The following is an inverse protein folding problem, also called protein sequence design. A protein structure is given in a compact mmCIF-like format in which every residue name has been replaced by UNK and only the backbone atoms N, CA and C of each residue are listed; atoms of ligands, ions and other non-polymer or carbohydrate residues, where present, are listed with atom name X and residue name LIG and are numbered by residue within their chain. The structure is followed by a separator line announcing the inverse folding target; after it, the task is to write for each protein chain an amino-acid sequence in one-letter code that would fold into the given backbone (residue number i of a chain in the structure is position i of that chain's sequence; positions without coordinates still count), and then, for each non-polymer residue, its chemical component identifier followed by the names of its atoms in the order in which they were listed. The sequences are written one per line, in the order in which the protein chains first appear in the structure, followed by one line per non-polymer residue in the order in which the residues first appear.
data_IF_069507971541
#
_entry.id   IF_069507971541
#
_cell.length_a   1.000
_cell.length_b   1.000
_cell.length_c   1.000
_cell.angle_alpha   90.00
_cell.angle_beta   90.00
_cell.angle_gamma   90.00
#
_symmetry.space_group_name_H-M   'P 1'
#
loop_
_entity.id
_entity.type
_entity.pdbx_description
1 polymer ?
#
# COMPACT_ATOMS: atom_id res chain seq x y z
N UNK A 1 15.47 -26.23 -10.53
CA UNK A 1 14.65 -25.60 -10.96
C UNK A 1 12.83 -26.53 -10.64
N UNK A 2 12.01 -26.22 -9.87
CA UNK A 2 10.70 -27.09 -9.36
C UNK A 2 9.98 -27.03 -10.36
N UNK A 3 8.92 -27.78 -10.53
CA UNK A 3 7.80 -28.04 -11.63
C UNK A 3 6.54 -27.69 -11.20
N UNK A 4 5.55 -27.21 -11.58
CA UNK A 4 4.36 -26.92 -11.05
C UNK A 4 3.39 -27.85 -10.49
N UNK A 5 3.85 -29.20 -11.08
CA UNK A 5 3.33 -30.13 -10.14
C UNK A 5 3.79 -30.64 -9.05
N UNK A 6 5.50 -30.39 -9.27
CA UNK A 6 6.38 -31.00 -7.61
C UNK A 6 5.99 -29.84 -6.99
N UNK A 7 5.53 -28.50 -7.03
CA UNK A 7 5.67 -27.63 -6.08
C UNK A 7 3.55 -27.90 -5.40
N UNK A 8 2.97 -28.17 -6.50
CA UNK A 8 1.46 -28.93 -5.96
C UNK A 8 1.89 -29.87 -5.47
N UNK A 9 2.56 -31.15 -5.47
CA UNK A 9 2.56 -32.05 -4.50
C UNK A 9 3.09 -31.42 -3.11
N UNK A 10 3.95 -30.91 -2.86
CA UNK A 10 4.35 -30.29 -1.83
C UNK A 10 3.50 -29.60 -0.88
N UNK A 11 2.37 -28.43 -1.85
CA UNK A 11 1.46 -27.59 -0.95
C UNK A 11 0.23 -28.27 -0.86
N UNK A 12 0.07 -30.07 -1.47
CA UNK A 12 -1.26 -30.72 -0.60
C UNK A 12 -0.63 -31.42 0.75
N UNK A 13 0.86 -31.75 0.48
CA UNK A 13 1.56 -32.28 1.86
C UNK A 13 1.63 -31.25 2.96
N UNK A 14 1.34 -30.00 2.72
CA UNK A 14 1.51 -28.80 3.93
C UNK A 14 2.98 -28.57 4.19
N UNK A 15 3.74 -28.64 2.69
CA UNK A 15 5.05 -28.54 3.13
C UNK A 15 5.46 -27.38 2.56
N UNK A 16 6.29 -26.54 2.91
CA UNK A 16 7.17 -25.29 2.14
C UNK A 16 7.80 -25.24 0.90
N UNK A 17 7.23 -24.62 -0.31
CA UNK A 17 8.25 -24.52 -0.93
C UNK A 17 9.43 -23.47 -0.89
N UNK A 18 10.28 -23.56 -1.23
CA UNK A 18 11.58 -23.08 -0.84
C UNK A 18 12.20 -21.57 -1.37
N UNK A 19 12.31 -20.58 -0.61
CA UNK A 19 12.48 -19.76 -1.48
C UNK A 19 13.07 -19.65 -3.31
N UNK A 20 14.30 -19.98 -2.84
CA UNK A 20 14.63 -20.17 -4.62
C UNK A 20 13.74 -21.25 -5.57
N UNK A 21 13.14 -22.56 -5.12
CA UNK A 21 11.80 -22.87 -6.22
C UNK A 21 10.59 -22.02 -5.89
N UNK A 22 10.34 -21.29 -5.11
CA UNK A 22 9.52 -19.99 -5.28
C UNK A 22 9.52 -19.17 -6.56
N UNK A 23 10.58 -18.61 -6.49
CA UNK A 23 11.44 -17.67 -7.44
C UNK A 23 11.55 -18.44 -9.04
N UNK A 24 11.22 -19.20 -8.99
CA UNK A 24 11.32 -20.26 -10.40
C UNK A 24 9.55 -20.34 -10.52
N UNK A 25 9.04 -20.78 -9.43
CA UNK A 25 7.30 -20.88 -10.07
C UNK A 25 6.85 -20.05 -10.03
N UNK A 26 7.25 -18.89 -9.65
CA UNK A 26 6.94 -17.48 -9.71
C UNK A 26 6.87 -16.73 -11.36
N UNK A 27 8.13 -17.14 -11.77
CA UNK A 27 8.58 -16.66 -12.74
C UNK A 27 7.91 -17.92 -14.28
N UNK A 28 7.94 -18.90 -13.96
CA UNK A 28 6.75 -19.42 -14.83
C UNK A 28 5.56 -19.08 -15.06
N UNK A 29 4.69 -18.52 -13.71
CA UNK A 29 3.35 -17.88 -13.60
C UNK A 29 3.66 -16.66 -14.29
N UNK A 30 4.47 -15.89 -14.23
CA UNK A 30 4.55 -14.45 -14.56
C UNK A 30 4.74 -14.37 -16.02
N UNK A 31 5.52 -15.52 -16.43
CA UNK A 31 5.85 -15.53 -17.94
C UNK A 31 4.65 -16.10 -18.54
N UNK A 32 3.73 -17.14 -17.80
CA UNK A 32 2.66 -17.31 -18.75
C UNK A 32 2.58 -18.83 -19.05
N UNK A 33 3.64 -19.32 -18.50
CA UNK A 33 4.41 -20.88 -19.22
C UNK A 33 3.26 -21.80 -18.01
N UNK A 34 2.50 -21.85 -17.08
CA UNK A 34 1.60 -22.31 -15.99
C UNK A 34 0.25 -22.02 -16.80
N UNK A 35 -0.61 -23.16 -16.98
CA UNK A 35 -1.42 -23.68 -16.92
C UNK A 35 -2.49 -22.79 -16.11
N UNK A 36 -4.02 -22.43 -16.73
CA UNK A 36 -4.78 -21.70 -15.50
C UNK A 36 -5.24 -22.49 -14.27
N UNK A 37 -5.89 -23.82 -14.76
CA UNK A 37 -5.99 -24.86 -13.76
C UNK A 37 -5.06 -24.85 -12.57
N UNK A 38 -3.86 -24.94 -13.21
CA UNK A 38 -2.52 -25.26 -12.45
C UNK A 38 -2.35 -24.26 -11.34
N UNK A 39 -2.34 -23.17 -12.28
CA UNK A 39 -2.42 -21.47 -11.32
C UNK A 39 -3.61 -21.71 -10.20
N UNK A 40 -4.19 -21.98 -10.60
CA UNK A 40 -5.62 -22.25 -9.44
C UNK A 40 -4.89 -22.93 -8.14
N UNK A 41 -4.77 -24.28 -8.60
CA UNK A 41 -4.21 -25.29 -7.74
C UNK A 41 -3.18 -24.72 -6.75
N UNK A 42 -2.29 -24.15 -7.70
CA UNK A 42 -1.23 -23.62 -6.82
C UNK A 42 -1.83 -22.57 -5.80
N UNK A 43 -2.21 -21.80 -6.44
CA UNK A 43 -2.71 -20.34 -4.70
C UNK A 43 -3.55 -20.69 -4.11
N UNK A 44 -4.56 -21.91 -4.14
CA UNK A 44 -5.63 -22.66 -3.25
C UNK A 44 -4.62 -23.09 -2.47
N UNK A 45 -4.03 -24.14 -2.85
CA UNK A 45 -2.56 -24.83 -2.11
C UNK A 45 -2.14 -24.02 -1.25
N UNK A 46 -1.18 -22.94 -1.99
CA UNK A 46 -0.48 -21.74 -0.93
C UNK A 46 -1.37 -21.56 0.32
N UNK A 47 -2.99 -20.99 -0.27
CA UNK A 47 -3.89 -20.23 0.71
C UNK A 47 -4.30 -21.61 1.54
N UNK A 48 -4.60 -22.49 1.89
CA UNK A 48 -4.62 -23.51 2.75
C UNK A 48 -3.49 -23.85 3.60
N UNK A 49 -2.00 -23.52 3.05
CA UNK A 49 -1.05 -24.15 3.99
C UNK A 49 -0.89 -23.22 4.52
N UNK A 50 -1.20 -21.82 4.35
CA UNK A 50 -0.80 -20.66 4.75
C UNK A 50 0.58 -20.35 4.44
N UNK A 51 1.09 -19.06 3.60
CA UNK A 51 2.11 -18.74 3.08
C UNK A 51 2.87 -18.37 4.31
N UNK A 52 4.26 -18.77 3.89
CA UNK A 52 5.78 -18.57 4.83
C UNK A 52 6.44 -16.82 4.34
N UNK A 53 6.91 -16.46 5.27
CA UNK A 53 7.88 -15.34 4.79
C UNK A 53 8.60 -15.35 3.81
N UNK A 54 9.42 -16.36 3.30
CA UNK A 54 10.00 -17.11 2.33
C UNK A 54 9.18 -17.06 1.10
N UNK A 55 8.04 -17.81 0.75
CA UNK A 55 6.76 -17.88 -0.19
C UNK A 55 6.70 -16.09 -0.72
N UNK A 56 6.28 -15.72 -0.02
CA UNK A 56 5.74 -14.59 0.08
C UNK A 56 7.02 -13.89 -0.31
N UNK A 57 7.99 -13.61 0.14
CA UNK A 57 9.15 -12.66 -0.34
C UNK A 57 9.88 -13.00 -1.42
N UNK A 58 9.58 -14.43 -1.96
CA UNK A 58 10.27 -14.99 -3.31
C UNK A 58 9.18 -14.08 -4.58
N UNK A 59 7.48 -14.35 -4.08
CA UNK A 59 7.06 -13.87 -4.85
C UNK A 59 7.07 -12.84 -5.18
N UNK A 60 7.13 -11.87 -3.88
CA UNK A 60 7.55 -10.28 -4.09
C UNK A 60 8.33 -9.95 -5.16
N UNK A 61 9.62 -10.56 -4.78
CA UNK A 61 10.70 -10.45 -5.19
C UNK A 61 10.42 -10.60 -6.99
N UNK A 62 9.71 -11.58 -7.29
CA UNK A 62 9.74 -11.60 -8.76
C UNK A 62 8.88 -10.73 -9.45
N UNK A 63 7.37 -10.24 -8.91
CA UNK A 63 6.62 -9.12 -8.84
C UNK A 63 7.63 -7.86 -9.24
N UNK A 64 8.33 -7.78 -8.32
CA UNK A 64 8.79 -6.88 -8.59
C UNK A 64 10.34 -6.34 -9.93
N UNK A 65 10.29 -8.00 -10.29
CA UNK A 65 11.48 -7.87 -11.34
C UNK A 65 10.35 -7.51 -12.20
N UNK A 66 9.38 -8.29 -12.73
CA UNK A 66 8.27 -8.32 -14.17
C UNK A 66 7.87 -7.28 -13.74
N UNK A 67 7.85 -5.71 -13.11
CA UNK A 67 6.89 -4.79 -13.08
C UNK A 67 7.87 -3.66 -13.82
N UNK A 68 6.74 -2.69 -14.26
CA UNK A 68 7.56 -1.33 -15.36
C UNK A 68 8.12 -0.69 -14.43
N UNK A 69 9.70 -0.43 -14.53
CA UNK A 69 10.59 0.56 -13.35
C UNK A 69 9.99 2.00 -13.34
N UNK A 70 9.69 2.48 -12.35
CA UNK A 70 9.34 3.88 -12.67
C UNK A 70 10.55 4.32 -11.99
N UNK A 71 11.02 5.46 -13.02
CA UNK A 71 13.08 6.04 -12.41
C UNK A 71 12.55 7.34 -12.24
N UNK A 72 13.09 7.18 -10.44
CA UNK A 72 13.23 8.77 -9.40
C UNK A 72 14.74 8.73 -9.19
N UNK A 73 14.82 9.68 -9.19
CA UNK A 73 16.47 10.54 -9.37
C UNK A 73 16.45 11.13 -8.18
N UNK A 74 15.23 11.57 -7.49
CA UNK A 74 15.59 11.94 -5.67
C UNK A 74 15.52 11.03 -5.71
N UNK A 75 15.91 10.19 -4.78
CA UNK A 75 15.20 9.00 -3.76
C UNK A 75 15.21 9.20 -2.14
N UNK A 76 16.31 10.47 -1.69
CA UNK A 76 15.95 11.14 -0.66
C UNK A 76 14.62 11.38 -0.01
N UNK A 77 14.06 10.51 1.33
CA UNK A 77 12.73 10.85 1.48
C UNK A 77 11.39 10.30 0.97
N UNK A 78 12.15 9.15 0.10
CA UNK A 78 10.99 8.30 -0.86
C UNK A 78 10.60 7.53 -0.22
N UNK A 79 8.70 7.65 0.12
CA UNK A 79 8.34 6.64 0.86
C UNK A 79 6.86 5.99 -0.22
N UNK A 80 6.58 4.91 -0.07
CA UNK A 80 5.13 4.65 -0.60
C UNK A 80 3.56 4.73 0.90
N UNK A 81 2.62 4.50 0.56
CA UNK A 81 1.45 4.73 1.14
C UNK A 81 0.44 3.81 0.86
N UNK A 82 0.53 2.34 0.57
CA UNK A 82 0.12 1.27 -0.03
C UNK A 82 -0.21 0.43 1.10
N UNK A 83 -1.79 0.24 1.61
CA UNK A 83 -2.01 -1.05 1.76
C UNK A 83 -2.32 -2.13 1.28
N UNK A 84 -2.71 -3.57 1.64
CA UNK A 84 -3.73 -4.09 1.15
C UNK A 84 -4.82 -4.37 0.40
N UNK A 85 -5.79 -3.00 0.96
CA UNK A 85 -6.90 -3.15 1.09
C UNK A 85 -7.98 -4.27 1.00
N UNK A 86 -8.87 -4.09 0.98
CA UNK A 86 -9.96 -5.39 1.32
C UNK A 86 -10.26 -5.76 3.04
N UNK A 87 -10.11 -4.59 3.58
CA UNK A 87 -10.59 -4.35 4.99
C UNK A 87 -12.09 -4.41 5.14
N UNK A 88 -13.17 -4.37 4.36
CA UNK A 88 -14.50 -3.83 4.03
C UNK A 88 -15.02 -3.02 4.60
N UNK A 89 -14.33 -1.92 5.13
CA UNK A 89 -14.57 -0.77 6.07
C UNK A 89 -15.45 0.06 5.36
N UNK A 90 -15.15 0.23 3.94
CA UNK A 90 -15.88 1.26 2.66
C UNK A 90 -16.03 2.52 3.28
N UNK A 91 -14.61 3.01 3.98
CA UNK A 91 -13.97 4.54 4.19
C UNK A 91 -13.70 5.02 3.18
N UNK A 92 -13.47 6.36 3.11
CA UNK A 92 -12.91 7.24 1.81
C UNK A 92 -11.26 6.61 1.99
N UNK A 93 -10.46 7.81 1.18
CA UNK A 93 -9.48 6.98 0.47
C UNK A 93 -8.25 7.54 1.65
N UNK A 94 -8.40 7.08 2.83
CA UNK A 94 -7.09 7.52 3.66
C UNK A 94 -5.87 8.09 3.18
N UNK A 95 -5.29 7.06 2.78
CA UNK A 95 -3.66 6.79 2.36
C UNK A 95 -3.86 7.54 1.43
N UNK A 96 -4.36 7.42 0.46
CA UNK A 96 -4.54 8.87 -0.34
C UNK A 96 -4.28 10.04 -0.30
N UNK A 97 -5.39 10.39 0.92
CA UNK A 97 -4.93 12.03 1.42
C UNK A 97 -4.08 12.08 2.05
N UNK A 98 -3.39 11.49 3.04
CA UNK A 98 -2.28 11.27 3.58
C UNK A 98 -1.08 11.21 3.04
N UNK A 99 -0.90 10.86 1.60
CA UNK A 99 -0.10 11.03 0.34
C UNK A 99 0.43 12.88 0.07
N UNK A 100 -0.75 13.33 -0.11
CA UNK A 100 -0.35 14.67 -0.29
C UNK A 100 0.02 15.94 0.50
N UNK A 101 -0.49 15.09 2.07
CA UNK A 101 0.17 15.88 3.25
C UNK A 101 1.40 15.24 3.50
N UNK A 102 2.17 14.00 3.03
CA UNK A 102 3.26 13.90 3.25
C UNK A 102 4.33 14.49 2.46
N UNK A 103 3.70 14.47 1.19
CA UNK A 103 4.34 15.12 -0.51
C UNK A 103 4.58 16.22 0.44
N UNK A 104 3.42 17.09 0.78
CA UNK A 104 3.82 18.61 1.24
C UNK A 104 4.74 18.69 2.20
N UNK A 105 4.66 17.96 3.14
CA UNK A 105 5.90 17.86 4.59
C UNK A 105 7.16 17.70 4.00
N UNK A 106 7.54 17.24 2.47
CA UNK A 106 8.80 17.09 2.04
C UNK A 106 9.30 15.32 1.86
N UNK A 107 8.51 14.57 2.06
CA UNK A 107 8.61 13.65 1.25
C UNK A 107 8.22 13.43 -0.24
N UNK A 108 9.03 12.19 -0.57
CA UNK A 108 8.76 12.12 -2.02
C UNK A 108 7.58 11.00 -1.74
N UNK A 109 6.72 11.27 -2.49
CA UNK A 109 5.23 10.16 -2.44
C UNK A 109 5.67 9.19 -3.88
N UNK A 110 5.79 8.17 -3.46
CA UNK A 110 5.55 7.10 -4.92
C UNK A 110 4.63 6.33 -4.18
N UNK A 111 3.44 6.89 -4.47
CA UNK A 111 2.18 6.08 -4.36
C UNK A 111 1.57 5.05 -5.01
N UNK A 112 2.00 3.66 -4.99
CA UNK A 112 1.15 3.03 -5.56
C UNK A 112 -0.52 2.64 -5.34
N UNK A 113 -0.77 1.76 -6.53
CA UNK A 113 -2.82 1.94 -6.10
C UNK A 113 -3.52 1.22 -7.25
N UNK A 114 -4.62 0.88 -6.91
CA UNK A 114 -5.33 0.72 -8.14
C UNK A 114 -7.05 0.85 -8.06
N UNK A 115 -7.93 0.90 -8.53
CA UNK A 115 -9.29 0.51 -8.41
C UNK A 115 -9.56 -0.33 -7.40
N UNK A 116 -10.93 0.00 -6.85
CA UNK A 116 -11.48 -0.80 -5.95
C UNK A 116 -12.14 -2.09 -6.28
N UNK A 117 -11.79 -3.36 -5.77
CA UNK A 117 -12.09 -4.61 -6.21
C UNK A 117 -12.98 -5.14 -5.00
N UNK A 118 -13.02 -4.72 -3.86
CA UNK A 118 -14.09 -4.20 -2.39
C UNK A 118 -14.86 -3.60 -1.79
N UNK A 119 -14.26 -2.60 -1.62
CA UNK A 119 -14.17 -1.46 -1.54
C UNK A 119 -15.53 -0.02 -2.77
N UNK A 120 -16.18 0.62 -1.83
CA UNK A 120 -17.36 1.58 -3.05
C UNK A 120 -16.00 2.13 -3.94
N UNK A 121 -14.41 2.85 -3.50
CA UNK A 121 -13.43 3.67 -4.17
C UNK A 121 -12.38 3.42 -3.56
N UNK A 122 -11.38 3.17 -4.88
CA UNK A 122 -10.19 2.39 -5.30
C UNK A 122 -9.15 4.10 -5.08
N UNK A 123 -8.27 4.12 -4.88
CA UNK A 123 -7.29 5.21 -4.90
C UNK A 123 -7.00 5.88 -6.51
N UNK A 124 -7.07 5.02 -7.47
CA UNK A 124 -7.33 5.63 -8.84
C UNK A 124 -8.71 6.25 -8.88
N UNK A 125 -9.92 5.70 -8.16
CA UNK A 125 -11.10 6.28 -8.69
C UNK A 125 -11.14 7.62 -8.28
N UNK A 126 -10.99 8.03 -6.72
CA UNK A 126 -11.13 8.91 -6.47
C UNK A 126 -9.85 10.27 -6.93
N UNK A 127 -8.63 9.58 -7.63
CA UNK A 127 -7.78 10.83 -7.85
C UNK A 127 -8.54 10.77 -9.43
N UNK A 128 -9.01 9.66 -10.19
CA UNK A 128 -9.57 10.22 -11.72
C UNK A 128 -10.93 11.11 -11.28
N UNK A 129 -11.34 11.11 -10.08
CA UNK A 129 -12.58 11.86 -10.15
C UNK A 129 -12.17 13.53 -10.01
N UNK A 130 -11.04 13.63 -8.91
CA UNK A 130 -10.01 14.83 -8.95
C UNK A 130 -9.72 15.69 -9.66
N UNK A 131 -9.70 14.85 -10.83
CA UNK A 131 -8.99 15.15 -12.63
C UNK A 131 -7.45 14.43 -12.55
N UNK A 132 -6.80 13.89 -11.77
CA UNK A 132 -5.45 13.24 -11.97
C UNK A 132 -6.00 11.99 -13.00
N UNK A 133 -4.99 12.94 -14.33
CA UNK A 133 -4.43 11.59 -15.41
C UNK A 133 -4.20 10.26 -14.72
N UNK A 134 -4.78 9.03 -14.69
CA UNK A 134 -4.10 7.77 -14.17
C UNK A 134 -3.06 6.89 -15.50
N UNK A 135 -2.89 7.56 -16.67
CA UNK A 135 -2.37 7.01 -18.20
C UNK A 135 -1.03 7.51 -18.19
N UNK A 136 -0.05 7.96 -17.24
CA UNK A 136 1.23 8.48 -17.60
C UNK A 136 2.27 6.70 -17.79
N UNK A 137 3.39 7.51 -19.04
CA UNK A 137 4.13 6.42 -18.53
C UNK A 137 4.96 6.21 -17.42
N UNK A 138 5.94 5.27 -16.90
CA UNK A 138 6.70 5.32 -16.16
C UNK A 138 8.23 6.94 -15.67
N UNK A 139 8.53 7.14 -16.97
CA UNK A 139 8.90 8.36 -17.05
C UNK A 139 8.51 9.73 -16.74
N UNK A 140 7.27 9.79 -17.26
CA UNK A 140 6.30 11.23 -16.28
C UNK A 140 5.88 10.98 -15.03
N UNK A 141 5.70 9.27 -14.48
CA UNK A 141 5.19 9.48 -13.05
C UNK A 141 6.53 9.72 -12.32
N UNK A 142 8.07 9.08 -13.19
CA UNK A 142 9.60 9.60 -12.52
C UNK A 142 9.49 11.06 -11.95
N UNK A 143 8.98 11.35 -13.24
CA UNK A 143 9.22 12.93 -13.32
C UNK A 143 8.44 13.97 -12.37
N UNK A 144 7.24 13.34 -12.14
CA UNK A 144 6.21 14.28 -11.26
C UNK A 144 6.69 14.00 -10.01
N UNK A 145 7.27 12.46 -9.84
CA UNK A 145 7.94 12.29 -8.36
C UNK A 145 9.44 13.41 -7.85
N UNK A 146 10.23 13.47 -9.07
CA UNK A 146 11.06 14.31 -9.01
C UNK A 146 11.14 16.25 -8.86
N UNK A 147 10.11 16.17 -9.53
CA UNK A 147 9.56 17.78 -9.96
C UNK A 147 8.54 17.81 -8.68
N UNK A 148 7.64 18.16 -8.37
CA UNK A 148 6.25 17.52 -7.48
C UNK A 148 6.12 17.46 -5.93
N UNK A 149 7.63 16.13 -5.92
CA UNK A 149 7.52 15.19 -4.47
C UNK A 149 6.16 14.22 -4.77
N UNK A 150 5.41 13.82 -5.60
CA UNK A 150 3.72 13.12 -5.81
C UNK A 150 3.75 12.30 -6.96
N UNK A 151 3.81 10.90 -6.98
CA UNK A 151 3.22 10.71 -8.14
C UNK A 151 2.65 9.14 -8.18
N UNK A 152 1.44 9.14 -8.83
CA UNK A 152 1.01 8.03 -8.76
C UNK A 152 0.95 7.02 -10.04
N UNK A 153 1.09 5.72 -9.25
CA UNK A 153 0.97 4.43 -10.15
C UNK A 153 0.01 3.58 -10.30
N UNK A 154 -0.83 3.78 -11.24
CA UNK A 154 -1.97 3.25 -11.55
C UNK A 154 -1.61 1.59 -11.77
N UNK A 155 -1.88 0.69 -10.59
CA UNK A 155 -1.11 -0.93 -10.54
C UNK A 155 -1.46 -1.71 -12.06
N UNK A 156 -2.58 -1.75 -12.95
CA UNK A 156 -2.54 -2.32 -14.32
C UNK A 156 -1.65 -1.83 -14.99
N UNK A 157 -1.15 -0.96 -15.14
CA UNK A 157 -0.41 -0.13 -15.97
C UNK A 157 1.45 -0.68 -15.90
N UNK A 158 1.52 -0.75 -14.49
CA UNK A 158 2.98 -1.04 -13.89
C UNK A 158 3.03 -2.87 -14.14
N UNK A 159 1.69 -3.44 -13.85
CA UNK A 159 2.43 -4.94 -13.80
C UNK A 159 1.65 -5.99 -14.97
N UNK A 160 2.23 -5.73 -16.41
CA UNK A 160 1.43 -6.08 -17.10
C UNK A 160 1.62 -7.49 -16.91
N UNK A 161 2.62 -8.33 -16.37
CA UNK A 161 2.71 -9.62 -16.02
C UNK A 161 1.39 -10.84 -15.40
N UNK A 162 0.30 -9.41 -14.24
CA UNK A 162 -0.62 -10.20 -14.21
C UNK A 162 -1.47 -10.30 -15.01
N UNK A 163 -1.19 -10.11 -16.47
CA UNK A 163 -2.37 -10.78 -17.21
C UNK A 163 -2.31 -12.37 -17.00
N UNK A 164 -1.53 -12.95 -16.85
CA UNK A 164 -2.04 -14.54 -16.81
C UNK A 164 -2.02 -14.88 -15.33
N UNK A 165 -2.42 -14.22 -14.54
CA UNK A 165 -2.74 -14.73 -12.66
C UNK A 165 -4.12 -13.90 -12.79
N UNK A 166 -4.49 -12.96 -12.90
CA UNK A 166 -5.64 -12.20 -12.92
C UNK A 166 -6.97 -13.16 -13.22
N UNK A 167 -7.25 -13.22 -14.60
CA UNK A 167 -8.17 -14.07 -14.59
C UNK A 167 -8.53 -15.17 -14.03
N UNK A 168 -7.58 -16.24 -13.48
CA UNK A 168 -7.70 -17.41 -12.30
C UNK A 168 -8.40 -16.63 -11.11
N UNK A 169 -7.31 -15.34 -10.29
CA UNK A 169 -8.15 -14.78 -9.22
C UNK A 169 -9.44 -14.37 -8.54
N UNK A 170 -10.08 -13.52 -10.17
CA UNK A 170 -11.59 -13.69 -10.74
C UNK A 170 -12.27 -14.62 -10.22
N UNK A 171 -11.62 -15.60 -11.13
CA UNK A 171 -12.77 -16.76 -10.95
C UNK A 171 -12.90 -17.63 -9.76
N UNK A 172 -11.45 -17.14 -8.81
CA UNK A 172 -11.62 -18.23 -7.51
C UNK A 172 -12.26 -17.14 -6.40
N UNK A 173 -12.70 -16.41 -6.85
CA UNK A 173 -13.11 -15.56 -5.69
C UNK A 173 -12.94 -15.16 -4.35
N UNK A 174 -11.52 -15.92 -4.26
CA UNK A 174 -11.52 -15.84 -2.70
C UNK A 174 -9.58 -14.84 -2.78
N UNK A 175 -9.27 -15.11 -1.60
CA UNK A 175 -8.21 -14.42 -1.40
C UNK A 175 -7.38 -15.02 -1.56
N UNK A 176 -6.21 -14.76 -1.94
CA UNK A 176 -4.45 -15.65 -2.84
C UNK A 176 -3.68 -14.64 -2.17
N UNK A 177 -2.52 -15.29 -2.47
CA UNK A 177 -1.09 -14.98 -2.17
C UNK A 177 -1.28 -13.43 -3.16
N UNK A 178 -1.77 -13.35 -4.36
CA UNK A 178 -1.82 -11.76 -4.46
C UNK A 178 -2.21 -10.96 -3.83
N UNK A 179 -3.15 -10.66 -3.05
CA UNK A 179 -4.49 -10.32 -2.09
C UNK A 179 -2.89 -9.50 -1.44
N UNK A 180 -1.84 -10.01 -0.89
CA UNK A 180 -1.01 -9.59 -0.04
C UNK A 180 0.78 -8.90 -0.57
N UNK A 181 0.60 -9.40 -2.05
CA UNK A 181 1.73 -8.74 -3.05
C UNK A 181 1.83 -7.27 -3.48
N UNK A 182 0.46 -6.99 -3.72
CA UNK A 182 0.07 -5.54 -3.96
C UNK A 182 1.27 -4.40 -3.31
N UNK A 183 1.35 -4.29 -1.91
CA UNK A 183 2.22 -2.97 -1.90
C UNK A 183 3.72 -3.52 -1.12
N UNK A 184 3.83 -5.19 -1.65
CA UNK A 184 5.08 -5.28 -1.54
C UNK A 184 5.97 -4.88 -2.78
N UNK A 185 5.13 -4.76 -3.74
CA UNK A 185 5.67 -4.18 -5.37
C UNK A 185 5.84 -2.81 -6.02
N UNK A 186 5.84 -1.78 -5.17
CA UNK A 186 6.29 -0.64 -5.77
C UNK A 186 7.33 -0.65 -7.27
N UNK A 187 6.59 0.20 -7.83
CA UNK A 187 7.52 0.26 -9.25
C UNK A 187 8.52 1.25 -9.00
N UNK A 188 8.41 2.11 -8.45
CA UNK A 188 9.87 3.01 -8.00
C UNK A 188 10.82 2.58 -7.03
N UNK A 189 10.27 1.03 -6.31
CA UNK A 189 11.44 0.45 -5.41
C UNK A 189 11.35 1.76 -4.26
N UNK A 190 10.12 2.32 -3.47
CA UNK A 190 10.25 2.79 -2.38
C UNK A 190 10.94 2.21 -1.00
N UNK A 191 11.91 2.48 -0.53
CA UNK A 191 12.47 2.02 0.99
C UNK A 191 12.21 2.32 1.69
N UNK A 192 11.03 3.31 2.22
CA UNK A 192 10.24 3.51 2.93
C UNK A 192 9.02 3.38 2.88
N UNK A 193 8.25 3.16 3.82
CA UNK A 193 6.52 2.84 3.60
C UNK A 193 5.49 2.59 5.04
N UNK A 194 4.57 3.02 4.56
CA UNK A 194 3.58 2.83 5.87
C UNK A 194 2.72 1.68 4.94
N UNK A 195 2.46 0.70 4.93
CA UNK A 195 1.21 -0.27 5.19
C UNK A 195 0.22 -1.35 5.72
N UNK A 196 -0.65 -0.50 5.12
CA UNK A 196 -1.93 -1.31 5.81
C UNK A 196 -2.18 -2.59 5.87
N UNK A 197 -2.62 -3.39 6.80
CA UNK A 197 -3.03 -5.06 6.28
C UNK A 197 -4.53 -5.12 6.68
N UNK A 198 -5.37 -6.01 5.59
CA UNK A 198 -6.74 -6.37 6.31
C UNK A 198 -6.74 -7.66 7.77
N UNK A 199 -5.78 -8.07 8.22
CA UNK A 199 -5.54 -8.80 9.23
C UNK A 199 -4.82 -9.04 9.94
N UNK A 200 -4.90 -9.27 11.39
CA UNK A 200 -3.53 -8.66 12.33
C UNK A 200 -2.53 -9.67 11.85
N UNK A 201 -2.53 -10.80 12.38
CA UNK A 201 -1.17 -11.84 11.21
C UNK A 201 -0.22 -11.13 10.77
N UNK A 202 -0.57 -10.39 9.20
CA UNK A 202 0.31 -9.89 8.62
C UNK A 202 1.09 -9.40 9.21
N UNK A 203 0.43 -8.44 9.97
CA UNK A 203 1.89 -7.20 10.54
C UNK A 203 2.78 -7.66 10.86
N UNK A 204 3.26 -8.29 11.24
CA UNK A 204 4.78 -8.92 11.46
C UNK A 204 4.83 -9.98 10.06
N UNK A 205 4.41 -10.51 9.71
CA UNK A 205 5.02 -11.00 8.77
C UNK A 205 5.21 -10.34 7.36
N UNK A 206 4.52 -9.04 7.02
CA UNK A 206 4.87 -8.44 6.15
C UNK A 206 5.84 -7.60 6.16
N UNK A 207 6.19 -7.04 7.28
CA UNK A 207 7.48 -6.34 8.34
C UNK A 207 8.43 -6.83 7.91
N UNK A 208 8.40 -8.45 8.26
CA UNK A 208 9.61 -9.14 7.76
C UNK A 208 10.11 -9.77 6.63
N UNK A 209 8.79 -9.61 5.82
CA UNK A 209 8.97 -9.22 4.36
C UNK A 209 9.47 -8.35 3.59
N UNK A 210 9.57 -7.39 3.62
CA UNK A 210 9.75 -5.82 3.65
C UNK A 210 11.30 -6.13 4.30
N UNK A 211 11.70 -6.32 5.54
CA UNK A 211 13.11 -6.67 5.58
C UNK A 211 14.03 -7.21 4.83
N UNK A 212 13.42 -8.58 4.25
CA UNK A 212 14.10 -9.46 3.29
C UNK A 212 13.82 -8.72 2.01
N UNK A 213 13.31 -7.74 1.70
CA UNK A 213 13.22 -7.35 0.32
C UNK A 213 13.80 -5.92 0.39
N UNK A 214 14.54 -5.57 1.65
CA UNK A 214 15.72 -4.61 1.43
C UNK A 214 15.19 -3.57 1.81
N UNK A 215 14.04 -3.31 2.64
CA UNK A 215 13.48 -1.83 3.16
C UNK A 215 13.95 -1.17 4.12
N UNK A 216 14.16 0.00 4.22
CA UNK A 216 14.81 0.23 5.50
C UNK A 216 14.29 1.05 6.89
N UNK A 217 12.79 1.57 5.95
CA UNK A 217 11.99 1.86 7.51
C UNK A 217 10.32 1.59 7.08
N UNK A 218 9.91 1.09 7.86
CA UNK A 218 8.78 0.57 7.31
C UNK A 218 7.80 0.57 8.63
N UNK A 219 6.37 1.29 8.80
CA UNK A 219 5.29 0.66 9.64
C UNK A 219 4.57 -0.20 8.75
N UNK A 220 3.74 -1.11 9.14
CA UNK A 220 2.81 -2.22 8.95
C UNK A 220 2.15 -2.29 9.83
N UNK A 221 0.14 -2.04 9.71
CA UNK A 221 -0.40 -1.10 10.36
C UNK A 221 -1.51 -2.08 10.61
N UNK A 222 -2.50 -2.58 11.44
CA UNK A 222 -3.54 -2.96 11.21
C UNK A 222 -4.56 -2.60 12.23
N UNK A 223 -5.98 -1.74 12.39
CA UNK A 223 -6.31 -0.93 13.22
C UNK A 223 -7.09 -2.32 13.96
N UNK A 224 -7.55 -2.33 14.93
CA UNK A 224 -8.46 -3.22 15.66
C UNK A 224 -9.78 -3.06 15.43
N UNK A 225 -10.41 -2.49 15.02
CA UNK A 225 -11.57 -2.70 14.45
C UNK A 225 -11.79 -2.96 13.02
N UNK A 226 -10.37 -3.84 12.05
CA UNK A 226 -10.02 -4.30 10.80
C UNK A 226 -9.56 -3.54 9.40
N UNK A 227 -9.28 -2.43 9.94
CA UNK A 227 -9.04 -1.42 9.01
C UNK A 227 -7.49 -1.64 8.80
N UNK A 228 -7.45 -1.38 7.53
CA UNK A 228 -6.12 -0.85 6.71
C UNK A 228 -5.05 0.08 7.23
N UNK A 229 -5.42 0.68 7.98
CA UNK A 229 -4.79 2.15 8.70
C UNK A 229 -4.58 1.80 9.93
N UNK A 230 -3.87 3.49 10.14
CA UNK A 230 -3.97 3.40 11.79
C UNK A 230 -5.56 4.31 12.29
N UNK A 231 -6.06 3.36 12.97
CA UNK A 231 -7.59 4.02 13.08
C UNK A 231 -7.80 4.90 14.53
N UNK A 232 -8.54 5.87 14.08
CA UNK A 232 -9.09 6.15 15.11
C UNK A 232 -10.29 5.51 15.98
N UNK A 233 -10.88 4.63 16.23
CA UNK A 233 -11.93 3.87 16.54
C UNK A 233 -11.44 2.70 17.58
N UNK A 234 -10.13 2.94 17.94
CA UNK A 234 -9.27 1.69 19.38
C UNK A 234 -7.66 1.71 19.12
N UNK A 235 -7.63 0.81 18.86
CA UNK A 235 -5.63 0.31 19.04
C UNK A 235 -5.94 -0.07 17.48
N UNK A 236 -4.63 0.22 17.40
CA UNK A 236 -3.38 -0.20 16.37
C UNK A 236 -2.52 -0.91 16.34
N UNK A 237 -2.23 -2.20 15.83
CA UNK A 237 -1.10 -2.90 15.96
C UNK A 237 -0.19 -2.34 14.90
N UNK A 238 0.90 -2.70 15.23
CA UNK A 238 1.93 -2.11 14.71
C UNK A 238 3.19 -2.52 14.26
N UNK A 239 4.10 -3.09 13.05
CA UNK A 239 5.46 -3.62 13.24
C UNK A 239 6.19 -3.02 12.59
N UNK A 240 7.30 -2.08 13.05
CA UNK A 240 8.02 -1.15 12.48
C UNK A 240 9.27 -1.84 12.10
N UNK A 241 9.39 -1.92 11.34
CA UNK A 241 11.04 -2.17 10.62
C UNK A 241 12.07 -1.01 10.84
N UNK A 242 12.57 -0.50 11.46
CA UNK A 242 14.14 0.08 11.61
C UNK A 242 14.98 -0.08 11.66
N UNK A 243 16.23 0.47 11.08
CA UNK A 243 17.87 -0.05 11.47
C UNK A 243 17.96 -1.25 11.53
N UNK A 244 17.44 -2.17 10.11
CA UNK A 244 17.33 -3.44 10.19
C UNK A 244 16.83 -4.63 11.13
N UNK A 245 16.12 -3.96 12.29
CA UNK A 245 15.05 -4.43 13.09
C UNK A 245 13.66 -4.66 13.13
N UNK A 246 13.20 -5.40 13.49
CA UNK A 246 11.43 -5.50 13.18
C UNK A 246 11.12 -5.42 14.73
N UNK A 247 10.41 -4.75 15.45
CA UNK A 247 9.97 -4.45 16.50
C UNK A 247 8.34 -4.37 16.32
N UNK A 248 7.45 -5.03 17.32
CA UNK A 248 5.88 -5.00 17.58
C UNK A 248 5.74 -4.21 18.74
N UNK A 249 4.69 -3.39 18.50
CA UNK A 249 3.67 -2.73 19.51
C UNK A 249 2.59 -2.33 19.19
N UNK A 250 1.41 -1.69 20.01
CA UNK A 250 0.29 -1.20 19.66
C UNK A 250 0.23 0.10 19.95
N UNK A 251 -0.33 1.13 19.41
CA UNK A 251 -0.40 2.08 19.18
C UNK A 251 -2.14 2.95 19.67
N UNK A 252 -2.65 4.00 20.27
CA UNK A 252 -3.96 4.54 20.34
C UNK A 252 -4.00 5.82 19.73
N UNK A 253 -5.10 6.40 19.89
CA UNK A 253 -5.47 7.62 19.15
C UNK A 253 -5.26 9.05 20.49
N UNK A 254 -5.34 8.37 21.71
CA UNK A 254 -4.91 9.05 22.53
C UNK A 254 -3.61 8.84 23.27
N UNK A 255 -2.92 8.42 22.47
CA UNK A 255 -1.28 8.94 22.81
C UNK A 255 -1.23 9.92 21.91
N UNK A 256 -1.50 10.49 21.03
CA UNK A 256 -1.42 11.29 20.08
C UNK A 256 -2.06 12.44 20.42
N UNK A 257 -3.01 12.78 21.38
CA UNK A 257 -3.74 13.57 21.52
C UNK A 257 -5.15 13.60 20.87
N UNK A 258 -5.95 12.42 20.40
CA UNK A 258 -7.03 12.53 19.59
C UNK A 258 -7.73 11.59 20.47
N UNK A 259 -9.65 12.20 20.24
CA UNK A 259 -10.56 10.76 20.85
C UNK A 259 -10.61 10.11 20.16
N UNK A 260 -10.76 9.18 20.69
CA UNK A 260 -11.55 7.56 19.73
C UNK A 260 -12.45 7.88 19.29
N UNK A 261 -12.93 7.75 18.16
CA UNK A 261 -14.07 7.91 17.25
C UNK A 261 -14.40 7.02 16.13
N UNK A 262 -15.62 6.54 16.61
CA UNK A 262 -15.98 5.54 15.09
C UNK A 262 -15.73 6.05 13.93
N UNK A 263 -15.60 5.11 13.16
CA UNK A 263 -15.69 5.14 12.02
C UNK A 263 -16.36 5.40 10.77
N UNK A 264 -17.21 5.45 11.46
CA UNK A 264 -19.22 5.79 10.68
C UNK A 264 -19.15 7.15 10.03
N UNK A 265 -18.20 8.13 10.48
CA UNK A 265 -18.82 9.47 10.03
C UNK A 265 -17.51 9.22 8.64
N UNK A 266 -16.57 8.72 8.48
CA UNK A 266 -15.59 8.75 7.39
C UNK A 266 -15.97 7.39 6.43
N UNK A 267 -17.21 7.03 6.52
CA UNK A 267 -17.95 5.86 5.32
C UNK A 267 -18.41 6.04 4.34
N UNK A 268 -17.62 6.27 3.01
CA UNK A 268 -18.66 6.70 1.85
C UNK A 268 -19.14 5.73 1.17
N UNK A 269 -20.28 5.73 0.27
CA UNK A 269 -21.19 4.99 -0.22
C UNK A 269 -20.73 5.11 -1.75
N UNK A 270 -19.92 6.26 -2.73
CA UNK A 270 -19.66 6.63 -3.94
C UNK A 270 -18.48 7.20 -4.04
N UNK A 271 -17.79 7.96 -4.90
CA UNK A 271 -16.33 7.76 -5.10
C UNK A 271 -16.67 9.63 -5.63
N UNK A 272 -17.90 10.31 -5.34
CA UNK A 272 -18.31 11.43 -5.08
C UNK A 272 -17.79 11.92 -3.86
N UNK A 273 -18.29 11.41 -2.68
CA UNK A 273 -18.49 11.39 -1.29
C UNK A 273 -17.22 10.92 -0.72
N UNK A 274 -16.25 10.35 -1.20
CA UNK A 274 -14.75 10.21 -1.15
C UNK A 274 -13.80 11.06 -1.47
N UNK A 275 -14.38 11.95 -2.52
CA UNK A 275 -13.54 13.25 -3.08
C UNK A 275 -13.89 14.05 -2.46
N UNK A 276 -15.76 14.43 -1.98
CA UNK A 276 -15.72 15.52 -1.42
C UNK A 276 -15.06 15.35 0.42
N UNK A 277 -14.87 14.26 0.91
CA UNK A 277 -14.35 14.05 2.22
C UNK A 277 -12.88 14.23 2.42
N UNK A 278 -12.11 13.82 0.80
CA UNK A 278 -10.70 14.15 1.03
C UNK A 278 -10.55 15.50 0.56
N UNK A 279 -11.75 16.22 -0.31
CA UNK A 279 -10.98 17.92 -0.39
C UNK A 279 -11.38 18.49 1.08
N UNK A 280 -12.23 17.96 2.15
CA UNK A 280 -12.29 18.32 3.16
C UNK A 280 -11.23 18.75 4.25
N UNK A 281 -10.65 17.32 4.14
CA UNK A 281 -9.51 17.12 4.68
C UNK A 281 -8.40 18.11 4.43
N UNK A 282 -8.44 17.90 2.91
CA UNK A 282 -7.46 19.05 2.49
C UNK A 282 -7.53 20.44 2.87
N UNK A 283 -8.96 21.19 3.12
CA UNK A 283 -9.43 22.21 3.13
C UNK A 283 -9.63 22.66 4.65
N UNK A 284 -8.88 22.01 5.46
CA UNK A 284 -8.66 21.81 7.08
C UNK A 284 -9.90 21.75 7.47
N UNK A 285 -10.90 21.31 7.03
CA UNK A 285 -11.95 21.25 7.92
C UNK A 285 -12.10 20.41 9.10
N UNK A 286 -12.33 20.86 10.15
CA UNK A 286 -12.29 19.87 11.36
C UNK A 286 -13.33 18.27 11.21
N UNK A 287 -12.53 17.62 11.43
CA UNK A 287 -13.60 16.43 11.26
C UNK A 287 -12.59 14.95 11.54
N UNK A 288 -13.33 13.96 12.21
CA UNK A 288 -12.69 12.39 12.04
C UNK A 288 -11.64 11.91 10.55
N UNK A 289 -12.41 12.68 9.59
CA UNK A 289 -11.44 12.13 8.72
C UNK A 289 -10.64 13.44 8.35
N UNK A 290 -10.12 14.17 9.00
CA UNK A 290 -8.96 15.51 9.02
C UNK A 290 -8.23 14.41 10.23
N UNK A 291 -8.73 13.66 10.52
CA UNK A 291 -7.90 13.72 12.51
C UNK A 291 -7.08 11.79 11.93
N UNK A 292 -8.07 11.33 11.17
CA UNK A 292 -7.10 10.10 11.36
C UNK A 292 -6.54 10.30 9.80
N UNK A 293 -6.40 10.91 8.78
CA UNK A 293 -5.61 11.55 8.25
C UNK A 293 -4.42 12.38 8.35
N UNK A 294 -4.21 12.94 9.80
CA UNK A 294 -3.47 13.49 10.51
C UNK A 294 -2.46 11.86 10.97
N UNK A 295 -3.06 11.33 11.39
CA UNK A 295 -2.45 10.42 11.95
C UNK A 295 -0.97 9.66 10.97
N UNK A 296 -2.05 9.22 10.16
CA UNK A 296 -1.59 7.99 9.27
C UNK A 296 -0.60 9.16 8.18
N UNK A 297 -0.68 10.30 7.80
CA UNK A 297 -0.06 11.18 7.32
C UNK A 297 1.43 11.05 7.53
N UNK A 298 1.18 11.39 9.36
CA UNK A 298 2.42 11.85 10.23
C UNK A 298 3.07 10.28 10.07
N UNK A 299 2.78 9.12 9.94
CA UNK A 299 3.25 7.87 9.98
C UNK A 299 4.24 8.09 8.82
N UNK A 300 3.64 8.63 7.49
CA UNK A 300 4.52 8.34 6.07
C UNK A 300 5.50 9.73 6.59
N UNK A 301 5.33 10.28 7.22
CA UNK A 301 6.19 11.41 7.23
C UNK A 301 7.50 11.58 8.45
N UNK A 302 7.05 10.48 9.09
CA UNK A 302 8.10 9.38 10.26
C UNK A 302 8.96 8.42 9.45
N UNK A 303 8.32 7.58 8.56
CA UNK A 303 8.95 6.53 7.95
C UNK A 303 10.03 7.44 6.83
N UNK A 304 9.57 8.22 6.13
CA UNK A 304 10.78 9.33 5.19
C UNK A 304 11.32 9.74 5.96
N UNK A 305 11.98 9.60 7.24
CA UNK A 305 12.65 10.05 8.20
C UNK A 305 12.65 11.72 7.86
N UNK A 306 11.14 12.60 8.17
CA UNK A 306 11.26 14.02 7.93
C UNK A 306 10.61 14.61 9.32
N UNK A 307 10.73 13.13 10.37
CA UNK A 307 10.59 13.48 11.78
C UNK A 307 11.42 12.35 12.58
N UNK A 308 12.05 12.88 13.92
CA UNK A 308 13.08 11.89 14.53
C UNK A 308 11.70 10.97 15.31
N UNK A 309 9.96 11.05 15.53
CA UNK A 309 9.08 10.32 16.38
C UNK A 309 7.85 10.04 15.71
N UNK A 310 7.38 9.11 15.73
CA UNK A 310 5.96 8.77 14.74
C UNK A 310 5.04 10.75 15.51
N UNK A 311 4.74 10.66 16.92
CA UNK A 311 4.33 12.11 16.95
C UNK A 311 4.85 13.01 16.83
N UNK A 312 6.11 13.75 16.81
CA UNK A 312 6.45 14.68 15.75
C UNK A 312 5.55 14.55 14.48
N UNK A 313 5.92 13.39 13.60
CA UNK A 313 5.57 13.25 12.37
C UNK A 313 4.21 13.67 12.55
N UNK A 314 3.19 13.07 13.20
CA UNK A 314 1.83 13.72 13.27
C UNK A 314 1.82 15.45 13.94
N UNK A 315 2.47 15.51 14.43
CA UNK A 315 2.69 17.35 14.73
C UNK A 315 2.76 18.14 13.40
N UNK A 316 3.50 17.54 12.39
CA UNK A 316 4.13 18.27 11.53
C UNK A 316 2.93 18.03 10.09
N UNK A 317 2.33 16.78 10.43
CA UNK A 317 1.31 16.50 9.34
C UNK A 317 0.11 17.29 9.70
N UNK A 318 -0.41 18.01 10.73
CA UNK A 318 -1.16 18.63 11.04
C UNK A 318 -0.89 20.19 10.54
N UNK A 319 0.44 20.40 11.27
CA UNK A 319 0.59 22.11 10.97
C UNK A 319 0.93 22.28 8.84
N UNK A 320 1.36 20.92 8.04
CA UNK A 320 1.01 20.96 7.14
C UNK A 320 -0.69 21.05 6.60
N UNK A 321 -1.62 20.16 7.05
CA UNK A 321 -2.86 20.56 6.76
C UNK A 321 -3.48 21.35 6.87
N UNK A 322 -2.87 22.59 8.39
CA UNK A 322 -3.72 23.85 8.38
C UNK A 322 -2.81 24.62 7.47
N UNK A 323 -1.79 24.56 7.03
CA UNK A 323 -1.23 25.71 6.50
C UNK A 323 -1.54 25.54 4.57
N UNK A 324 -2.69 25.11 4.50
CA UNK A 324 -3.14 24.56 3.28
C UNK A 324 -2.41 23.76 2.03
N UNK A 325 -0.94 23.49 2.54
CA UNK A 325 -0.02 22.94 1.60
C UNK A 325 0.11 21.60 0.77
N UNK A 326 -0.89 20.73 1.29
CA UNK A 326 -1.47 19.62 1.14
C UNK A 326 -2.67 19.58 -0.13
N UNK A 327 -3.27 20.86 -0.06
CA UNK A 327 -4.27 20.97 -0.90
C UNK A 327 -3.88 21.78 -2.45
N UNK A 328 -2.73 22.72 -2.62
CA UNK A 328 -1.65 22.90 -3.08
C UNK A 328 -1.27 22.07 -4.10
N UNK A 329 -0.41 21.33 -3.26
CA UNK A 329 0.04 19.49 -3.82
C UNK A 329 -1.01 18.92 -4.71
N UNK A 330 -2.57 18.65 -4.49
CA UNK A 330 -2.84 18.02 -5.25
C UNK A 330 -2.80 18.73 -6.37
N UNK A 331 -3.36 20.08 -6.51
CA UNK A 331 -3.35 20.83 -7.65
C UNK A 331 -1.56 21.03 -8.86
N UNK A 332 -0.99 20.68 -8.04
CA UNK A 332 0.17 20.52 -8.61
C UNK A 332 -0.03 19.29 -9.26
N UNK A 333 -0.48 17.92 -8.83
CA UNK A 333 -0.06 16.83 -9.51
C UNK A 333 -1.76 16.87 -10.26
N UNK A 334 -2.48 17.17 -10.30
CA UNK A 334 -3.58 17.55 -11.38
C UNK A 334 -3.04 18.28 -12.77
N UNK A 335 -2.12 19.44 -12.63
CA UNK A 335 -1.65 20.19 -13.36
C UNK A 335 -0.73 19.00 -14.26
N UNK A 336 0.71 18.50 -13.57
CA UNK A 336 1.85 18.12 -13.94
C UNK A 336 1.03 16.39 -14.61
N UNK A 337 0.07 16.12 -14.25
CA UNK A 337 -0.61 14.52 -14.56
C UNK A 337 -1.14 15.12 -16.23
N UNK A 338 -1.72 15.92 -16.44
CA UNK A 338 -2.27 16.37 -17.88
C UNK A 338 -1.20 17.41 -18.83
N UNK A 339 -0.18 17.59 -18.52
CA UNK A 339 0.50 18.15 -19.11
C UNK A 339 1.37 17.36 -19.85
#
# INVERSE_FOLDING_TARGET
MITPQQALVRLIEQREIFYDEMLSLMRQIMGGEVSPAMIAAILVGLRVKKETIGEISAAAFVMREFASKVPVTKREHLVDTCGTGGDAAHTFNISTASAFVASAAGARVAKHGGRSVSSTCGSADVLEALGVNLNLTPEQVGHSIDQIGIGFMFAPNFHGAMKHAAPVRRELGVRTLFNVLGPLTNPAGADNQVMGVFHPDLVGIQARVLQRLGSRHVLVVNGSDGLDEITLSGATNVAELKDGQVSEYTITPEQFGFKTTSLASIKVANKEEAKAMLQGVLDNQPSAARDIVQLNAGAAIYVAGLADSLANGIKKAGEVIASGAAKAKLAQLVEVSNA
#
